data_IF_543346105496
#
_entry.id   IF_543346105496
#
_cell.length_a   1.000
_cell.length_b   1.000
_cell.length_c   1.000
_cell.angle_alpha   90.00
_cell.angle_beta   90.00
_cell.angle_gamma   90.00
#
_symmetry.space_group_name_H-M   'P 1'
#
loop_
_entity.id
_entity.type
_entity.pdbx_description
1 polymer ?
#
# COMPACT_ATOMS: atom_id res chain seq x y z
N UNK A 1 0.98 -20.60 11.17
CA UNK A 1 1.12 -20.67 9.92
C UNK A 1 2.71 -20.91 9.60
N UNK A 2 3.44 -22.21 9.27
CA UNK A 2 4.57 -21.74 8.81
C UNK A 2 4.59 -21.57 7.14
N UNK A 3 5.89 -20.57 7.44
CA UNK A 3 5.76 -19.92 5.86
C UNK A 3 7.11 -20.28 4.66
N UNK A 4 6.60 -21.50 4.00
CA UNK A 4 7.76 -21.84 3.27
C UNK A 4 8.66 -21.33 2.59
N UNK A 5 8.13 -19.98 2.69
CA UNK A 5 8.74 -19.07 1.31
C UNK A 5 9.18 -17.65 1.44
N UNK A 6 10.39 -17.21 1.96
CA UNK A 6 10.92 -15.94 2.30
C UNK A 6 10.44 -15.05 3.47
N UNK A 7 10.75 -14.16 3.62
CA UNK A 7 10.24 -13.04 5.00
C UNK A 7 10.07 -11.42 4.66
N UNK A 8 8.47 -11.35 5.16
CA UNK A 8 7.52 -10.70 4.41
C UNK A 8 8.51 -9.04 4.35
N UNK A 9 8.48 -8.35 3.50
CA UNK A 9 9.23 -6.99 3.32
C UNK A 9 8.19 -5.89 4.03
N UNK A 10 8.73 -5.10 4.41
CA UNK A 10 8.65 -3.73 5.08
C UNK A 10 6.91 -3.65 3.82
N UNK A 11 7.03 -3.33 2.77
CA UNK A 11 6.00 -2.50 2.27
C UNK A 11 4.97 -3.62 1.92
N UNK A 12 5.24 -5.27 1.63
CA UNK A 12 4.56 -6.12 1.91
C UNK A 12 3.69 -6.16 3.07
N UNK A 13 4.24 -6.24 4.21
CA UNK A 13 3.87 -6.27 5.70
C UNK A 13 2.74 -4.91 5.55
N UNK A 14 2.82 -3.70 5.20
CA UNK A 14 1.87 -2.78 5.11
C UNK A 14 0.96 -3.12 4.37
N UNK A 15 0.72 -3.55 2.89
CA UNK A 15 0.12 -3.78 2.05
C UNK A 15 -0.99 -4.90 3.07
N UNK A 16 -0.61 -5.74 3.66
CA UNK A 16 -0.79 -7.17 4.07
C UNK A 16 -2.35 -6.59 5.73
N UNK A 17 -1.74 -5.42 5.79
CA UNK A 17 -2.10 -4.98 6.88
C UNK A 17 -2.78 -3.36 6.89
N UNK A 18 -3.19 -3.35 5.71
CA UNK A 18 -3.78 -2.07 4.89
C UNK A 18 -3.62 -0.54 5.96
N UNK A 19 -1.84 -0.31 6.43
CA UNK A 19 -1.19 0.85 6.63
C UNK A 19 -0.03 1.15 5.82
N UNK A 20 0.71 2.33 6.37
CA UNK A 20 1.72 2.51 5.41
C UNK A 20 1.03 4.56 4.87
N UNK A 21 0.98 4.65 3.43
CA UNK A 21 0.91 5.39 2.38
C UNK A 21 -0.58 5.52 1.68
N UNK A 22 -1.66 4.68 2.36
CA UNK A 22 -3.19 4.35 1.99
C UNK A 22 -4.13 5.85 2.55
N UNK A 23 -4.35 6.33 1.94
CA UNK A 23 -5.13 7.28 2.28
C UNK A 23 -6.09 7.38 3.36
N UNK A 24 -7.08 5.69 3.18
CA UNK A 24 -8.14 5.58 4.40
C UNK A 24 -7.05 5.24 5.87
N UNK A 25 -6.07 4.91 5.56
CA UNK A 25 -4.97 4.75 7.05
C UNK A 25 -4.52 6.16 7.21
N UNK A 26 -3.75 7.09 6.55
CA UNK A 26 -3.66 8.12 7.11
C UNK A 26 -4.08 9.28 7.22
N UNK A 27 -6.15 8.95 7.27
CA UNK A 27 -6.81 10.13 7.48
C UNK A 27 -7.02 9.24 8.96
N UNK A 28 -7.17 8.04 9.14
CA UNK A 28 -7.68 7.07 10.66
C UNK A 28 -6.78 7.72 11.28
N UNK A 29 -5.48 7.99 11.20
CA UNK A 29 -4.43 8.21 11.89
C UNK A 29 -4.34 10.06 11.85
N UNK A 30 -4.95 10.59 10.93
CA UNK A 30 -5.09 12.07 11.31
C UNK A 30 -4.04 13.00 10.59
N UNK A 31 -3.14 12.03 9.79
CA UNK A 31 -2.02 12.26 8.71
C UNK A 31 -2.14 13.00 7.44
N UNK A 32 -3.74 12.90 7.05
CA UNK A 32 -4.44 13.23 6.12
C UNK A 32 -5.96 13.74 6.26
N UNK A 33 -6.37 14.75 5.84
CA UNK A 33 -7.88 15.17 5.95
C UNK A 33 -8.47 14.11 5.47
N UNK A 34 -8.12 13.65 4.93
CA UNK A 34 -8.89 12.60 3.35
C UNK A 34 -8.34 11.53 3.31
N UNK A 35 -9.36 10.52 3.17
CA UNK A 35 -9.20 9.00 2.96
C UNK A 35 -8.89 8.94 1.45
N UNK A 36 -9.13 10.11 0.63
CA UNK A 36 -9.31 9.72 -1.01
C UNK A 36 -8.04 9.37 -1.30
N UNK A 37 -8.19 8.73 -2.72
CA UNK A 37 -6.67 8.30 -4.00
C UNK A 37 -6.39 9.25 -4.55
N UNK A 38 -5.17 10.07 -4.00
CA UNK A 38 -4.08 10.44 -4.48
C UNK A 38 -3.89 10.31 -6.28
N UNK A 39 -3.85 9.09 -6.15
CA UNK A 39 -3.38 8.55 -7.64
C UNK A 39 -4.23 8.45 -9.05
N UNK A 40 -5.62 8.21 -8.35
CA UNK A 40 -6.71 8.43 -9.50
C UNK A 40 -7.89 8.97 -8.93
N UNK A 41 -7.47 9.94 -7.96
CA UNK A 41 -8.70 10.97 -7.83
C UNK A 41 -10.06 10.56 -7.71
N UNK A 42 -10.42 9.64 -8.08
CA UNK A 42 -12.09 9.11 -8.11
C UNK A 42 -12.69 8.24 -7.43
N UNK A 43 -11.52 7.63 -6.72
CA UNK A 43 -12.11 6.38 -5.33
C UNK A 43 -12.17 7.55 -4.22
N UNK A 44 -13.10 7.04 -2.97
CA UNK A 44 -13.49 7.86 -1.72
C UNK A 44 -12.65 7.48 -0.83
N UNK A 45 -11.83 6.23 -0.87
CA UNK A 45 -11.17 5.93 0.12
C UNK A 45 -10.05 4.58 -0.82
N UNK A 46 -8.77 4.98 -0.33
CA UNK A 46 -7.95 4.66 -0.59
C UNK A 46 -7.61 3.14 -0.04
N UNK A 47 -8.05 1.89 -0.33
CA UNK A 47 -7.34 1.22 0.39
C UNK A 47 -6.30 -0.21 0.08
N UNK A 48 -6.24 -0.85 0.71
CA UNK A 48 -5.42 -1.85 -0.35
C UNK A 48 -6.04 -2.78 -1.09
N UNK A 49 -7.47 -3.13 -1.08
CA UNK A 49 -8.33 -3.59 -1.94
C UNK A 49 -8.21 -2.90 -3.38
N UNK A 50 -8.39 -1.23 -2.89
CA UNK A 50 -8.57 -0.32 -4.15
C UNK A 50 -7.15 -0.40 -5.17
N UNK A 51 -6.43 -0.32 -3.95
CA UNK A 51 -4.93 -0.22 -4.74
C UNK A 51 -4.81 -1.62 -5.45
N UNK A 52 -4.92 -2.80 -5.13
CA UNK A 52 -4.85 -4.33 -5.63
C UNK A 52 -5.65 -4.36 -6.72
N UNK A 53 -6.99 -3.83 -6.70
CA UNK A 53 -7.84 -4.93 -7.65
C UNK A 53 -8.85 -3.33 -8.62
N UNK A 54 -8.59 -2.27 -8.08
CA UNK A 54 -9.48 -1.23 -8.68
C UNK A 54 -9.06 0.49 -9.20
N UNK A 55 -7.78 0.77 -8.74
CA UNK A 55 -7.12 1.54 -8.92
C UNK A 55 -6.21 1.84 -10.28
N UNK A 56 -6.75 2.62 -11.22
CA UNK A 56 -6.24 2.13 -12.63
C UNK A 56 -4.58 2.97 -12.63
N UNK A 57 -4.02 3.31 -11.10
CA UNK A 57 -3.13 4.45 -11.68
C UNK A 57 -1.86 2.78 -11.54
N UNK A 58 -2.31 1.51 -10.98
CA UNK A 58 -1.75 0.33 -11.30
C UNK A 58 -1.97 -0.51 -12.26
N UNK A 59 -2.69 -0.32 -13.37
CA UNK A 59 -3.50 -1.67 -14.10
C UNK A 59 -2.22 -1.87 -14.38
N UNK A 60 -0.81 -1.32 -14.64
CA UNK A 60 0.03 -2.35 -15.38
C UNK A 60 0.89 -3.30 -14.38
N UNK A 61 1.19 -2.56 -13.45
CA UNK A 61 1.89 -3.90 -12.42
C UNK A 61 0.41 -5.02 -11.70
N UNK A 62 -0.37 -4.43 -11.90
CA UNK A 62 -1.83 -5.64 -11.63
C UNK A 62 -1.66 -6.36 -12.46
N UNK A 63 -1.82 -5.93 -13.93
CA UNK A 63 -1.99 -7.06 -14.97
C UNK A 63 -0.68 -7.80 -15.26
N UNK A 64 0.37 -7.53 -14.64
CA UNK A 64 1.85 -8.34 -14.45
C UNK A 64 1.48 -9.47 -13.13
N UNK A 65 1.24 -8.59 -12.02
CA UNK A 65 0.36 -9.65 -10.96
C UNK A 65 -0.40 -10.69 -11.16
N UNK A 66 -1.23 -10.74 -12.18
CA UNK A 66 -2.22 -11.00 -12.33
C UNK A 66 -2.10 -12.63 -13.37
N UNK A 67 -1.29 -12.14 -13.87
CA UNK A 67 -0.72 -13.51 -15.22
C UNK A 67 0.31 -14.34 -14.05
N UNK A 68 0.73 -13.95 -13.03
CA UNK A 68 0.92 -15.20 -11.98
C UNK A 68 0.11 -15.66 -11.03
N UNK A 69 -0.73 -15.04 -10.17
CA UNK A 69 -1.56 -15.20 -9.30
C UNK A 69 -2.85 -15.62 -9.60
N UNK A 70 -3.42 -15.30 -11.21
CA UNK A 70 -4.94 -15.20 -11.29
C UNK A 70 -5.39 -14.03 -10.84
N UNK A 71 -6.57 -14.07 -11.90
CA UNK A 71 -7.80 -12.65 -11.39
C UNK A 71 -8.21 -12.17 -10.41
N UNK A 72 -8.44 -13.40 -9.33
CA UNK A 72 -9.07 -12.80 -7.79
C UNK A 72 -7.98 -12.38 -7.05
N UNK A 73 -7.98 -11.11 -6.92
CA UNK A 73 -7.12 -10.13 -6.05
C UNK A 73 -7.62 -9.87 -4.80
N UNK A 74 -8.83 -10.68 -4.19
CA UNK A 74 -8.88 -10.46 -2.71
C UNK A 74 -7.60 -10.85 -2.00
N UNK A 75 -7.97 -9.96 -0.71
CA UNK A 75 -6.57 -10.50 -0.23
C UNK A 75 -6.66 -11.71 0.58
N UNK A 76 -7.73 -12.64 1.12
CA UNK A 76 -7.86 -13.80 1.53
C UNK A 76 -7.21 -14.66 -0.01
N UNK A 77 -7.34 -14.79 -0.89
CA UNK A 77 -7.06 -15.54 -2.13
C UNK A 77 -5.61 -15.17 -2.22
N UNK A 78 -5.35 -14.06 -2.68
CA UNK A 78 -3.98 -14.11 -3.01
C UNK A 78 -2.65 -14.22 -1.62
N UNK A 79 -3.18 -14.01 -0.83
CA UNK A 79 -2.47 -15.11 0.39
C UNK A 79 -2.61 -16.06 0.65
N UNK A 80 -3.64 -16.22 0.68
CA UNK A 80 -3.31 -18.11 -0.38
C UNK A 80 -2.79 -18.71 -1.15
N UNK A 81 -2.73 -17.68 -2.39
CA UNK A 81 -1.67 -18.57 -3.17
C UNK A 81 -0.35 -17.66 -3.39
N UNK A 82 0.36 -16.71 -2.61
CA UNK A 82 1.46 -16.31 -2.63
C UNK A 82 2.15 -17.62 -1.19
N UNK A 83 1.25 -17.53 -0.68
CA UNK A 83 1.89 -18.86 0.50
C UNK A 83 2.61 -20.00 -0.14
N UNK A 84 2.00 -20.69 -1.18
CA UNK A 84 1.84 -21.92 -1.46
C UNK A 84 2.54 -21.89 -2.64
N UNK A 85 2.85 -21.06 -3.21
CA UNK A 85 3.78 -20.53 -4.33
C UNK A 85 4.29 -19.71 -4.59
N UNK A 86 6.40 -20.04 -4.80
CA UNK A 86 7.85 -19.26 -4.62
C UNK A 86 7.31 -18.48 -5.49
N UNK A 87 7.03 -18.61 -6.53
CA UNK A 87 6.70 -17.74 -7.91
C UNK A 87 6.12 -16.96 -7.52
N UNK A 88 4.46 -16.94 -6.79
CA UNK A 88 3.47 -16.11 -6.62
C UNK A 88 3.84 -15.08 -5.58
N UNK A 89 5.09 -15.62 -4.33
CA UNK A 89 5.04 -14.97 -3.75
C UNK A 89 6.23 -13.72 -4.29
N UNK A 90 7.28 -14.25 -5.29
CA UNK A 90 7.83 -13.21 -5.45
C UNK A 90 7.19 -12.17 -6.41
N UNK A 91 6.40 -12.10 -7.21
CA UNK A 91 5.44 -11.53 -7.75
C UNK A 91 4.54 -10.98 -7.16
N UNK A 92 3.68 -11.02 -5.80
CA UNK A 92 3.16 -10.48 -4.62
C UNK A 92 4.71 -9.11 -4.36
N UNK A 93 5.78 -9.93 -3.79
CA UNK A 93 6.75 -8.73 -3.54
C UNK A 93 6.92 -7.70 -4.13
N UNK A 94 7.33 -8.06 -5.86
CA UNK A 94 7.57 -7.36 -6.42
C UNK A 94 6.88 -6.21 -7.03
N UNK A 95 5.22 -6.33 -7.22
CA UNK A 95 4.24 -5.91 -6.93
C UNK A 95 3.98 -4.97 -5.99
N UNK A 96 4.24 -5.19 -4.38
CA UNK A 96 4.33 -4.32 -3.16
C UNK A 96 5.76 -3.57 -3.47
N UNK A 97 6.50 -3.73 -3.96
CA UNK A 97 7.61 -2.72 -3.63
C UNK A 97 7.28 -1.74 -4.67
N UNK A 98 6.91 -2.20 -6.27
CA UNK A 98 6.76 -0.73 -7.08
C UNK A 98 5.89 -0.24 -6.71
N UNK A 99 4.26 -0.80 -6.54
CA UNK A 99 3.43 0.64 -6.45
C UNK A 99 3.58 0.88 -4.67
N UNK A 100 3.92 0.51 -4.03
CA UNK A 100 4.20 1.33 -2.55
C UNK A 100 5.21 2.23 -2.47
N UNK A 101 6.38 1.75 -3.32
CA UNK A 101 7.25 2.75 -3.00
C UNK A 101 7.36 4.59 -4.23
N UNK A 102 6.41 3.91 -5.06
CA UNK A 102 5.47 4.99 -5.68
C UNK A 102 4.68 5.94 -4.72
N UNK A 103 3.84 4.98 -4.37
CA UNK A 103 2.92 5.46 -3.07
C UNK A 103 3.50 6.68 -2.15
N UNK A 104 4.72 6.13 -1.43
CA UNK A 104 5.25 6.88 -0.72
C UNK A 104 6.39 7.72 -1.19
N UNK A 105 6.60 7.83 -2.27
CA UNK A 105 7.10 9.06 -2.81
C UNK A 105 6.24 10.02 -3.72
N UNK A 106 5.25 9.91 -3.76
CA UNK A 106 3.90 10.58 -4.33
C UNK A 106 4.00 11.42 -2.41
N UNK A 107 4.00 10.67 -1.83
CA UNK A 107 3.50 11.35 -0.64
C UNK A 107 4.40 12.18 0.06
N UNK A 108 5.66 11.57 0.28
CA UNK A 108 7.05 12.38 -0.08
C UNK A 108 6.98 14.04 -0.21
N UNK A 109 6.63 14.07 -1.99
CA UNK A 109 6.46 15.04 -2.61
C UNK A 109 5.03 16.05 -2.44
N UNK A 110 4.33 15.71 -1.87
CA UNK A 110 3.16 16.46 -0.92
C UNK A 110 3.85 16.90 0.19
N UNK A 111 3.86 16.30 0.86
CA UNK A 111 4.93 16.71 2.51
C UNK A 111 5.74 17.58 2.40
N UNK A 112 6.59 17.53 0.83
CA UNK A 112 7.78 18.95 1.15
C UNK A 112 6.92 20.10 0.78
N UNK A 113 6.17 20.13 -0.77
CA UNK A 113 5.19 21.39 -1.01
C UNK A 113 4.16 21.88 -0.03
N UNK A 114 3.74 20.99 0.83
CA UNK A 114 2.95 21.45 2.22
C UNK A 114 3.75 21.77 3.39
N UNK A 115 4.34 23.27 3.29
CA UNK A 115 5.07 23.40 4.64
C UNK A 115 4.29 22.73 5.84
N UNK A 116 2.88 23.12 6.36
CA UNK A 116 2.26 22.89 7.32
C UNK A 116 2.01 21.70 7.89
N UNK A 117 1.34 20.87 6.99
CA UNK A 117 1.77 19.24 6.82
C UNK A 117 2.82 18.70 7.47
N UNK A 118 4.04 19.26 6.97
CA UNK A 118 5.97 18.76 7.53
C UNK A 118 5.37 19.09 9.06
N UNK A 119 5.06 20.11 9.01
CA UNK A 119 5.44 21.01 10.62
C UNK A 119 4.50 19.81 11.45
N UNK A 120 3.13 20.00 11.65
CA UNK A 120 2.01 18.66 11.95
C UNK A 120 2.58 17.15 12.38
N UNK A 121 3.30 17.02 11.06
CA UNK A 121 3.86 15.69 11.13
C UNK A 121 5.19 15.84 11.76
N UNK A 122 6.22 16.84 12.29
CA UNK A 122 7.20 16.37 13.17
C UNK A 122 6.48 16.83 14.55
N UNK A 123 5.71 17.48 14.59
CA UNK A 123 4.69 17.84 15.91
C UNK A 123 4.38 17.17 17.09
N UNK A 124 3.35 15.62 15.63
CA UNK A 124 2.70 14.66 16.15
C UNK A 124 3.80 13.51 16.97
N UNK A 125 5.12 13.17 16.06
CA UNK A 125 6.09 12.49 16.45
C UNK A 125 7.14 12.80 17.79
N UNK A 126 6.90 14.19 17.85
CA UNK A 126 7.21 14.20 19.51
C UNK A 126 6.58 14.23 20.39
N UNK A 127 5.25 14.12 20.66
CA UNK A 127 4.02 14.35 21.27
C UNK A 127 3.67 12.83 21.89
N UNK A 128 4.21 11.34 21.10
CA UNK A 128 4.20 10.07 21.20
C UNK A 128 5.51 9.25 22.22
N UNK A 129 6.39 10.20 22.49
CA UNK A 129 7.54 9.93 23.27
C UNK A 129 6.71 10.15 24.81
N UNK A 130 5.66 10.58 25.78
CA UNK A 130 4.89 10.22 27.15
C UNK A 130 4.10 9.42 27.34
#
# INVERSE_FOLDING_TARGET
MDRRHGTPTFRLTQMLSDHGCFGSYLCRIGKEETAVCHHCGNCREDTVQHTLAECPAWDEERSALCLVVGGDLSLPTLVATMVDSRRSWKAMVSFCERVMSQKESAKRDRERTDPVRRQLSRRRRRGDDI
#
